data_IF_420847925936
#
_entry.id   IF_420847925936
#
_cell.length_a   1.000
_cell.length_b   1.000
_cell.length_c   1.000
_cell.angle_alpha   90.00
_cell.angle_beta   90.00
_cell.angle_gamma   90.00
#
_symmetry.space_group_name_H-M   'P 1'
#
loop_
_entity.id
_entity.type
_entity.pdbx_description
1 polymer ?
#
# COMPACT_ATOMS: atom_id res chain seq x y z
N UNK A 1 13.52 4.43 16.19
CA UNK A 1 14.08 2.92 15.96
C UNK A 1 12.75 2.22 16.70
N UNK A 2 12.03 1.07 15.70
CA UNK A 2 11.11 0.36 16.14
C UNK A 2 11.77 -1.21 15.91
N UNK A 3 12.07 -1.63 17.30
CA UNK A 3 12.96 -2.72 17.55
C UNK A 3 11.77 -4.30 17.27
N UNK A 4 11.39 -4.48 15.74
CA UNK A 4 10.30 -5.81 16.42
C UNK A 4 11.30 -6.83 15.48
N UNK A 5 10.61 -8.01 16.06
CA UNK A 5 11.61 -9.17 15.85
C UNK A 5 11.65 -9.66 14.50
N UNK A 6 12.45 -10.35 13.53
CA UNK A 6 12.06 -10.36 12.19
C UNK A 6 11.65 -11.75 11.98
N UNK A 7 10.81 -11.80 11.36
CA UNK A 7 9.83 -13.01 10.70
C UNK A 7 10.32 -13.90 9.38
N UNK A 8 11.65 -14.72 10.14
CA UNK A 8 12.42 -14.76 8.82
C UNK A 8 11.34 -16.43 8.12
N UNK A 9 10.82 -16.90 9.01
CA UNK A 9 9.92 -17.71 7.87
C UNK A 9 8.75 -17.87 7.21
N UNK A 10 8.39 -16.20 7.83
CA UNK A 10 6.93 -15.87 6.99
C UNK A 10 8.08 -15.51 5.69
N UNK A 11 9.23 -14.91 5.74
CA UNK A 11 10.01 -14.10 4.59
C UNK A 11 10.21 -15.34 3.60
N UNK A 12 10.30 -16.48 3.84
CA UNK A 12 10.58 -17.59 3.41
C UNK A 12 9.75 -18.52 2.42
N UNK A 13 8.29 -18.11 3.67
CA UNK A 13 6.67 -18.64 2.80
C UNK A 13 6.10 -17.69 1.72
N UNK A 14 6.41 -16.33 2.05
CA UNK A 14 6.36 -15.38 0.95
C UNK A 14 7.50 -15.39 -0.59
N UNK A 15 8.51 -16.15 -0.31
CA UNK A 15 9.07 -16.22 -1.38
C UNK A 15 8.74 -17.54 -1.84
N UNK A 16 8.52 -18.36 -1.46
CA UNK A 16 8.32 -19.65 -2.13
C UNK A 16 6.58 -19.29 -2.94
N UNK A 17 5.53 -18.84 -2.42
CA UNK A 17 4.35 -18.29 -2.91
C UNK A 17 4.53 -17.24 -4.26
N UNK A 18 5.35 -16.35 -4.35
CA UNK A 18 6.21 -15.38 -5.16
C UNK A 18 6.26 -16.08 -6.17
N UNK A 19 7.61 -16.90 -6.12
CA UNK A 19 8.02 -17.87 -7.19
C UNK A 19 7.27 -19.15 -7.81
N UNK A 20 6.26 -19.49 -7.24
CA UNK A 20 5.05 -20.47 -7.26
C UNK A 20 4.43 -19.45 -8.74
N UNK A 21 3.68 -18.17 -8.36
CA UNK A 21 3.30 -17.67 -8.92
C UNK A 21 4.14 -16.41 -10.29
N UNK A 22 5.43 -17.01 -10.21
CA UNK A 22 6.17 -16.48 -11.58
C UNK A 22 7.03 -15.50 -11.04
N UNK A 23 7.00 -15.19 -9.96
CA UNK A 23 7.90 -13.85 -9.41
C UNK A 23 9.42 -14.65 -9.19
N UNK A 24 9.84 -14.62 -10.26
CA UNK A 24 11.43 -15.66 -10.49
C UNK A 24 12.43 -14.98 -9.78
N UNK A 25 12.38 -13.61 -9.35
CA UNK A 25 13.59 -12.74 -8.77
C UNK A 25 12.96 -12.62 -7.58
N UNK A 26 12.05 -12.91 -6.75
CA UNK A 26 11.88 -12.79 -5.56
C UNK A 26 13.18 -13.36 -4.91
N UNK A 27 13.71 -12.43 -3.55
CA UNK A 27 15.34 -12.87 -2.84
C UNK A 27 14.84 -12.08 -1.68
N UNK A 28 15.33 -13.20 -0.82
CA UNK A 28 14.99 -12.67 0.83
C UNK A 28 16.39 -11.87 1.21
N UNK A 29 16.06 -10.83 1.85
CA UNK A 29 16.94 -9.88 2.30
C UNK A 29 17.19 -10.03 3.68
N UNK A 30 18.80 -10.53 4.35
CA UNK A 30 18.65 -10.78 5.81
C UNK A 30 19.52 -9.56 6.70
N UNK A 31 19.49 -8.17 5.92
CA UNK A 31 20.60 -7.02 6.53
C UNK A 31 19.40 -5.89 5.90
N UNK A 32 18.66 -5.82 5.34
CA UNK A 32 17.69 -4.87 5.66
C UNK A 32 16.84 -4.49 6.58
N UNK A 33 16.63 -3.48 7.41
CA UNK A 33 15.86 -3.18 8.30
C UNK A 33 14.82 -2.26 8.10
N UNK A 34 13.48 -2.30 8.89
CA UNK A 34 12.88 -1.32 8.64
C UNK A 34 12.63 -0.16 8.05
N UNK A 35 12.16 0.18 6.94
CA UNK A 35 12.06 1.70 6.61
C UNK A 35 11.41 2.19 6.98
N UNK A 36 11.66 3.73 6.75
CA UNK A 36 10.75 4.51 7.98
C UNK A 36 8.88 4.30 7.55
N UNK A 37 8.37 3.46 6.27
CA UNK A 37 7.16 3.50 5.59
C UNK A 37 6.50 2.56 6.59
N UNK A 38 6.96 1.50 6.82
CA UNK A 38 7.12 0.28 7.58
C UNK A 38 7.08 0.85 9.03
N UNK A 39 8.16 1.24 9.72
CA UNK A 39 7.83 1.51 11.53
C UNK A 39 7.06 2.82 11.79
N UNK A 40 6.91 3.85 10.90
CA UNK A 40 5.98 4.59 11.36
C UNK A 40 4.40 4.27 11.41
N UNK A 41 3.94 3.41 10.55
CA UNK A 41 2.68 2.73 11.25
C UNK A 41 2.31 1.75 12.64
N UNK A 42 3.60 1.17 12.77
CA UNK A 42 3.90 -0.36 13.28
C UNK A 42 4.24 0.50 14.97
N UNK A 43 5.16 1.88 14.55
CA UNK A 43 5.24 2.38 16.34
C UNK A 43 3.86 3.03 16.67
N UNK A 44 2.93 3.40 15.94
CA UNK A 44 1.45 3.79 16.56
C UNK A 44 0.70 2.76 16.78
N UNK A 45 0.55 1.69 16.29
CA UNK A 45 -0.17 0.41 16.34
C UNK A 45 0.04 -0.44 17.59
N UNK A 46 1.33 -1.09 17.56
CA UNK A 46 1.77 -1.73 18.23
C UNK A 46 3.55 -1.34 18.93
N UNK A 47 3.17 -0.20 19.81
CA UNK A 47 4.54 0.61 20.34
C UNK A 47 5.58 -0.43 20.95
N UNK A 48 4.92 -1.73 21.63
CA UNK A 48 5.44 -2.46 22.12
C UNK A 48 6.61 -3.60 21.72
N UNK A 49 6.66 -3.62 20.26
CA UNK A 49 7.37 -3.85 19.25
C UNK A 49 7.26 -5.85 19.11
N UNK A 50 6.52 -6.40 19.59
CA UNK A 50 6.70 -7.22 20.03
C UNK A 50 6.16 -8.71 19.14
N UNK A 51 5.56 -7.87 18.36
CA UNK A 51 5.17 -8.87 17.08
C UNK A 51 6.51 -8.90 15.95
N UNK A 52 6.86 -10.06 15.62
CA UNK A 52 7.20 -9.99 14.18
C UNK A 52 7.28 -9.98 12.73
N UNK A 53 7.67 -9.20 12.43
CA UNK A 53 7.63 -8.21 11.16
C UNK A 53 8.59 -8.64 10.06
N UNK A 54 7.94 -9.11 9.16
CA UNK A 54 8.77 -8.73 7.42
C UNK A 54 8.50 -7.96 6.55
N UNK A 55 9.27 -7.27 5.93
CA UNK A 55 9.13 -6.35 5.10
C UNK A 55 9.37 -6.72 3.70
N UNK A 56 8.39 -6.40 2.66
CA UNK A 56 8.19 -6.70 1.17
C UNK A 56 8.77 -5.42 0.44
N UNK A 57 9.51 -5.43 -1.25
CA UNK A 57 9.81 -4.27 -1.09
C UNK A 57 8.99 -4.21 -2.20
N UNK A 58 8.70 -2.89 -2.89
CA UNK A 58 7.88 -2.29 -4.02
C UNK A 58 9.05 -2.65 -5.05
N UNK A 59 8.66 -2.79 -6.43
CA UNK A 59 9.36 -2.64 -7.91
C UNK A 59 9.12 -1.75 -8.48
N UNK A 60 9.95 -0.50 -8.57
CA UNK A 60 9.80 0.64 -8.96
C UNK A 60 10.19 0.98 -10.87
N UNK A 61 10.35 -0.38 -11.44
CA UNK A 61 11.21 -0.75 -12.41
C UNK A 61 9.67 -0.29 -13.78
N UNK A 62 10.59 0.40 -14.78
CA UNK A 62 8.93 0.71 -15.57
C UNK A 62 8.28 -0.30 -16.15
N UNK A 63 8.81 -1.65 -16.09
CA UNK A 63 7.93 -2.58 -16.59
C UNK A 63 6.82 -3.52 -15.41
N UNK A 64 6.93 -3.03 -14.24
CA UNK A 64 6.58 -3.06 -13.30
C UNK A 64 5.15 -2.14 -12.30
N UNK A 65 4.24 -1.93 -13.72
CA UNK A 65 3.21 -1.22 -13.29
C UNK A 65 1.98 -1.80 -11.59
N UNK A 66 0.74 -0.81 -11.36
CA UNK A 66 0.00 -1.29 -10.80
C UNK A 66 -0.31 -2.22 -10.81
N UNK A 67 -0.50 -3.24 -11.93
CA UNK A 67 -1.32 -4.61 -12.12
C UNK A 67 -0.40 -5.54 -11.69
N UNK A 68 1.24 -5.19 -11.76
CA UNK A 68 2.08 -6.23 -11.19
C UNK A 68 2.34 -6.80 -9.47
N UNK A 69 2.00 -5.31 -8.93
CA UNK A 69 2.02 -5.30 -7.49
C UNK A 69 0.55 -5.97 -6.89
N UNK A 70 -0.43 -5.49 -7.39
CA UNK A 70 -1.66 -6.09 -7.58
C UNK A 70 -1.98 -7.93 -7.61
N UNK A 71 -0.86 -8.01 -8.56
CA UNK A 71 -0.91 -9.67 -9.03
C UNK A 71 -0.09 -9.99 -7.67
N UNK A 72 1.05 -9.49 -7.46
CA UNK A 72 1.92 -10.24 -6.22
C UNK A 72 1.11 -10.38 -4.68
N UNK A 73 0.39 -8.96 -4.59
CA UNK A 73 -0.78 -9.25 -3.98
C UNK A 73 -1.15 -10.31 -3.58
N UNK A 74 -2.15 -10.66 -4.63
CA UNK A 74 -3.20 -11.69 -5.34
C UNK A 74 -2.27 -12.94 -4.94
N UNK A 75 -0.77 -13.28 -5.51
CA UNK A 75 0.04 -14.25 -4.80
C UNK A 75 0.05 -14.77 -3.17
N UNK A 76 0.52 -13.39 -2.90
CA UNK A 76 0.59 -13.30 -0.95
C UNK A 76 -1.02 -13.55 -0.40
N UNK A 77 -1.61 -13.64 -1.07
CA UNK A 77 -3.02 -14.09 -0.31
C UNK A 77 -3.36 -14.76 0.31
N UNK A 78 -2.71 -16.20 0.69
CA UNK A 78 -2.42 -16.92 1.57
C UNK A 78 -2.34 -17.03 2.66
N UNK A 79 -1.07 -15.55 2.73
CA UNK A 79 -0.96 -15.76 4.04
C UNK A 79 -1.99 -15.07 5.24
N UNK A 80 -2.85 -14.55 4.83
CA UNK A 80 -3.98 -13.77 5.79
C UNK A 80 -4.71 -15.22 6.38
N UNK A 81 -4.78 -16.20 5.61
CA UNK A 81 -5.06 -17.24 6.09
C UNK A 81 -4.32 -18.55 6.98
N UNK A 82 -2.87 -17.84 6.83
CA UNK A 82 -2.06 -18.48 7.89
C UNK A 82 -1.69 -17.17 9.00
N UNK A 83 -2.74 -16.24 9.27
CA UNK A 83 -2.35 -15.42 10.42
C UNK A 83 -1.57 -14.03 10.56
N UNK A 84 -1.63 -13.80 8.96
CA UNK A 84 -0.14 -12.83 9.16
C UNK A 84 -1.53 -11.88 8.45
N UNK A 85 -0.97 -10.35 9.56
CA UNK A 85 -1.19 -9.26 8.97
C UNK A 85 -0.90 -8.67 8.02
N UNK A 86 -1.39 -7.96 6.97
CA UNK A 86 -0.92 -7.22 5.95
C UNK A 86 -1.01 -5.89 5.96
N UNK A 87 0.34 -5.12 6.15
CA UNK A 87 0.00 -3.89 6.16
C UNK A 87 0.85 -2.85 4.56
N UNK A 88 -0.54 -2.23 3.54
CA UNK A 88 0.23 -1.64 2.77
C UNK A 88 0.21 -0.16 3.41
N UNK A 89 1.52 0.57 3.48
CA UNK A 89 1.92 1.52 4.23
C UNK A 89 2.10 2.47 2.98
N UNK A 90 1.46 3.36 2.77
CA UNK A 90 1.89 4.60 1.99
C UNK A 90 0.86 6.07 1.80
N UNK A 91 0.59 6.54 0.60
CA UNK A 91 -0.45 7.45 0.85
C UNK A 91 -1.27 7.74 -0.32
N UNK A 92 -2.33 8.30 -0.51
CA UNK A 92 -3.21 8.37 -1.39
C UNK A 92 -3.05 9.57 -2.39
N UNK A 93 -2.01 10.38 -2.02
CA UNK A 93 -1.47 11.62 -2.58
C UNK A 93 -0.39 12.03 -2.05
N UNK A 94 1.00 11.82 -3.20
CA UNK A 94 2.40 11.62 -2.30
C UNK A 94 3.00 12.63 -3.83
N UNK A 95 2.96 14.18 -3.78
CA UNK A 95 3.54 14.99 -4.44
C UNK A 95 4.45 15.78 -3.65
N UNK A 96 5.29 15.51 -2.98
CA UNK A 96 6.39 16.38 -2.40
C UNK A 96 6.56 18.08 -2.91
N UNK A 97 6.59 18.02 -4.94
CA UNK A 97 6.90 19.69 -5.27
C UNK A 97 5.40 20.68 -5.01
N UNK A 98 4.81 20.09 -4.59
CA UNK A 98 2.98 20.11 -4.15
C UNK A 98 2.77 20.71 -2.81
N UNK A 99 3.47 20.20 -1.93
CA UNK A 99 3.41 20.52 -0.32
C UNK A 99 3.23 22.00 0.22
N UNK A 100 2.30 22.63 1.06
CA UNK A 100 1.83 23.55 1.51
C UNK A 100 2.24 23.34 2.89
N UNK A 101 3.08 23.79 3.89
CA UNK A 101 3.52 24.08 5.20
C UNK A 101 2.74 25.19 5.72
N UNK A 102 1.85 25.84 5.34
CA UNK A 102 0.98 26.65 5.93
C UNK A 102 -0.30 26.39 5.09
N UNK A 103 -0.81 25.43 4.56
CA UNK A 103 -1.88 25.09 3.83
C UNK A 103 -3.10 25.08 5.65
N UNK A 104 -2.46 24.71 6.74
CA UNK A 104 -3.55 24.31 7.66
C UNK A 104 -4.46 23.27 6.98
N UNK A 105 -5.72 23.46 7.36
CA UNK A 105 -6.73 22.45 6.81
C UNK A 105 -7.05 22.84 5.46
N UNK A 106 -6.49 23.08 4.95
CA UNK A 106 -7.36 23.78 2.91
C UNK A 106 -6.47 22.31 2.63
N UNK A 107 -7.60 21.83 1.99
CA UNK A 107 -7.17 21.25 0.66
C UNK A 107 -7.23 21.44 -0.62
N UNK A 108 -6.07 20.97 -1.62
CA UNK A 108 -6.26 21.75 -2.72
C UNK A 108 -7.19 20.70 -3.62
N UNK A 109 -7.90 21.67 -4.46
CA UNK A 109 -9.08 20.41 -5.69
C UNK A 109 -8.35 19.63 -5.77
N UNK A 110 -7.70 19.52 -7.04
CA UNK A 110 -7.02 18.23 -7.50
C UNK A 110 -6.74 17.43 -6.49
N UNK A 111 -6.19 17.41 -5.22
CA UNK A 111 -5.82 16.40 -4.12
C UNK A 111 -7.10 15.80 -3.94
N UNK A 112 -8.53 16.66 -3.11
CA UNK A 112 -9.47 16.49 -2.97
C UNK A 112 -10.39 15.32 -3.94
N UNK A 113 -9.94 15.51 -4.96
CA UNK A 113 -10.63 15.11 -6.50
C UNK A 113 -9.91 13.33 -6.61
N UNK A 114 -8.84 13.34 -6.56
CA UNK A 114 -7.85 12.05 -6.51
C UNK A 114 -8.65 11.20 -5.31
N UNK A 115 -8.22 11.50 -4.28
CA UNK A 115 -8.79 10.77 -3.33
C UNK A 115 -10.12 10.57 -3.02
N UNK A 116 -10.97 11.31 -3.44
CA UNK A 116 -12.83 11.17 -3.21
C UNK A 116 -12.67 10.15 -4.63
N UNK A 117 -12.06 10.22 -5.88
CA UNK A 117 -12.11 9.30 -6.57
C UNK A 117 -11.41 7.67 -6.20
N UNK A 118 -10.73 8.03 -5.62
CA UNK A 118 -10.00 6.20 -5.24
C UNK A 118 -10.89 6.15 -4.14
N UNK A 119 -11.51 6.85 -3.18
CA UNK A 119 -12.81 5.97 -1.84
C UNK A 119 -13.59 5.40 -2.52
N UNK A 120 -14.16 6.31 -3.59
CA UNK A 120 -15.29 5.43 -4.66
C UNK A 120 -15.15 4.41 -4.79
N UNK A 121 -13.50 4.35 -5.74
CA UNK A 121 -13.20 3.09 -6.57
C UNK A 121 -13.19 2.10 -5.26
N UNK A 122 -12.68 1.89 -4.15
CA UNK A 122 -12.37 1.14 -3.41
C UNK A 122 -13.24 0.45 -2.49
N UNK A 123 -14.12 1.33 -1.99
CA UNK A 123 -15.73 1.05 -1.62
C UNK A 123 -16.26 0.17 -2.83
N UNK A 124 -16.54 0.51 -3.76
CA UNK A 124 -17.66 0.29 -4.97
C UNK A 124 -16.50 -1.20 -5.42
N UNK A 125 -15.65 -1.70 -5.00
CA UNK A 125 -14.69 -2.98 -5.70
C UNK A 125 -14.79 -2.90 -7.02
N UNK A 126 -14.21 -1.33 -7.54
CA UNK A 126 -13.62 -1.21 -8.78
C UNK A 126 -12.49 -1.35 -8.84
N UNK A 127 -11.84 -2.06 -8.17
CA UNK A 127 -10.29 -2.21 -8.67
C UNK A 127 -9.52 -2.47 -9.55
N UNK A 128 -10.17 -2.49 -10.80
CA UNK A 128 -9.61 -2.34 -11.96
C UNK A 128 -9.12 -1.08 -12.60
N UNK A 129 -9.90 0.02 -12.07
CA UNK A 129 -9.96 1.38 -12.66
C UNK A 129 -9.06 2.04 -11.29
N UNK A 130 -8.64 0.98 -10.25
CA UNK A 130 -7.23 1.60 -9.54
C UNK A 130 -6.02 1.33 -9.79
N UNK A 131 -6.26 -0.72 -10.16
CA UNK A 131 -5.08 -0.67 -11.73
C UNK A 131 -4.42 0.31 -12.74
N UNK A 132 -5.43 0.76 -13.44
CA UNK A 132 -5.98 1.73 -14.38
C UNK A 132 -5.57 3.43 -13.62
N UNK A 133 -5.50 3.56 -12.70
CA UNK A 133 -5.30 4.96 -12.27
C UNK A 133 -4.51 5.95 -13.21
N UNK A 134 -3.68 6.00 -13.71
CA UNK A 134 -2.94 6.52 -14.61
C UNK A 134 -3.70 7.24 -15.80
N UNK A 135 -4.88 6.03 -16.49
CA UNK A 135 -5.82 6.05 -17.17
C UNK A 135 -6.90 7.28 -16.73
N UNK A 136 -7.22 6.30 -16.03
CA UNK A 136 -8.98 6.44 -15.12
C UNK A 136 -8.76 8.14 -13.96
N UNK A 137 -7.95 8.25 -13.45
CA UNK A 137 -7.88 8.68 -12.15
C UNK A 137 -7.83 9.75 -12.77
N UNK A 138 -8.54 11.13 -12.15
CA UNK A 138 -8.16 12.37 -12.21
C UNK A 138 -6.95 12.98 -11.35
N UNK A 139 -6.00 13.69 -12.45
CA UNK A 139 -4.67 14.09 -12.12
C UNK A 139 -3.89 12.96 -11.44
N UNK A 140 -3.95 11.86 -11.72
CA UNK A 140 -3.04 10.84 -11.50
C UNK A 140 -1.70 11.20 -11.32
N UNK A 141 -1.00 11.77 -12.29
CA UNK A 141 0.63 12.26 -12.32
C UNK A 141 0.93 13.41 -11.90
N UNK A 142 -0.32 14.44 -11.08
CA UNK A 142 -0.38 15.53 -10.34
C UNK A 142 -0.32 14.26 -8.69
N UNK A 143 -1.04 13.40 -8.55
CA UNK A 143 -0.92 13.02 -7.45
C UNK A 143 -0.03 11.93 -6.88
N UNK A 144 0.37 11.52 -8.23
CA UNK A 144 1.74 10.94 -8.10
C UNK A 144 2.55 11.00 -9.57
N UNK A 145 3.86 11.72 -9.17
CA UNK A 145 4.98 12.03 -10.38
C UNK A 145 5.83 10.89 -9.89
N UNK A 146 6.19 10.58 -9.09
CA UNK A 146 6.11 8.64 -9.08
C UNK A 146 5.28 7.88 -7.84
N UNK A 147 5.19 6.48 -8.30
CA UNK A 147 3.93 5.69 -7.66
C UNK A 147 4.32 5.11 -6.63
N UNK A 148 5.36 5.09 -5.89
CA UNK A 148 5.81 4.06 -4.94
C UNK A 148 5.36 4.53 -3.70
N UNK A 149 4.45 5.43 -3.56
CA UNK A 149 3.56 5.55 -2.15
C UNK A 149 2.48 5.35 -2.70
N UNK A 150 1.92 4.87 -3.33
CA UNK A 150 0.88 4.26 -3.92
C UNK A 150 0.55 2.88 -4.91
N UNK A 151 1.83 1.88 -4.87
CA UNK A 151 2.01 0.65 -4.79
C UNK A 151 1.51 0.01 -3.76
N UNK A 152 2.38 0.22 -2.81
CA UNK A 152 1.69 -0.85 -1.51
C UNK A 152 0.24 -0.78 -1.13
N UNK A 153 -0.74 0.12 -2.09
CA UNK A 153 -1.91 -0.22 -1.75
C UNK A 153 -2.72 -1.44 -2.74
N UNK A 154 -1.37 -1.14 -3.86
CA UNK A 154 -1.80 -2.36 -5.32
C UNK A 154 -1.73 -3.90 -4.39
N UNK A 155 -0.69 -3.98 -3.99
CA UNK A 155 -0.53 -4.71 -2.69
C UNK A 155 -1.31 -5.24 -1.76
N UNK A 156 -1.48 -4.70 -1.33
CA UNK A 156 -2.77 -4.89 -0.11
C UNK A 156 -4.14 -5.07 -0.61
N UNK A 157 -4.42 -4.35 -1.50
CA UNK A 157 -5.78 -4.73 -2.60
C UNK A 157 -5.98 -6.10 -3.10
N UNK A 158 -4.52 -6.22 -3.89
CA UNK A 158 -4.52 -7.78 -4.08
C UNK A 158 -4.32 -8.92 -3.03
N UNK A 159 -4.15 -8.78 -1.91
CA UNK A 159 -4.04 -9.79 -0.78
C UNK A 159 -5.50 -9.80 -0.21
N UNK A 160 -6.38 -8.26 -0.28
CA UNK A 160 -7.36 -8.01 0.22
C UNK A 160 -8.52 -8.72 -0.66
N UNK A 161 -8.66 -8.13 -1.63
CA UNK A 161 -9.77 -8.47 -2.97
C UNK A 161 -9.21 -10.21 -3.67
N UNK A 162 -8.64 -11.20 -2.93
CA UNK A 162 -8.82 -12.22 -3.15
C UNK A 162 -10.27 -13.20 -3.31
N UNK A 163 -11.00 -12.78 -2.11
CA UNK A 163 -12.59 -13.22 -2.31
C UNK A 163 -13.24 -12.38 -3.63
N UNK A 164 -14.37 -13.28 -4.28
CA UNK A 164 -15.25 -12.60 -4.90
C UNK A 164 -16.21 -11.45 -4.13
N UNK A 165 -16.48 -10.11 -4.87
CA UNK A 165 -17.36 -8.73 -4.07
C UNK A 165 -16.31 -9.03 -2.71
N UNK A 166 -15.18 -8.94 -2.69
CA UNK A 166 -14.08 -7.98 -1.70
C UNK A 166 -14.65 -6.22 -2.06
N UNK A 167 -14.65 -5.73 -0.51
CA UNK A 167 -14.45 -3.97 -0.72
C UNK A 167 -13.59 -3.57 0.40
N UNK A 168 -13.46 -2.36 0.09
CA UNK A 168 -12.50 -1.35 1.43
C UNK A 168 -13.86 -0.64 1.85
N UNK A 169 -13.01 -0.52 3.52
CA UNK A 169 -14.10 0.12 4.52
C UNK A 169 -12.97 1.27 4.75
N UNK A 170 -13.65 2.70 4.42
CA UNK A 170 -12.69 3.82 4.75
C UNK A 170 -12.58 3.73 6.60
N UNK A 171 -11.40 3.56 7.07
CA UNK A 171 -11.48 3.50 8.32
C UNK A 171 -10.44 5.20 9.19
N UNK A 172 -9.94 5.90 8.40
CA UNK A 172 -9.58 6.86 8.66
C UNK A 172 -9.50 7.61 7.54
N UNK A 173 -9.59 9.24 7.48
CA UNK A 173 -9.02 10.04 6.66
C UNK A 173 -8.89 11.88 7.54
N UNK A 174 -8.02 12.21 7.12
CA UNK A 174 -7.21 13.60 7.46
C UNK A 174 -6.38 13.60 6.51
N UNK A 175 -5.77 15.10 6.30
CA UNK A 175 -5.09 15.80 5.50
C UNK A 175 -4.02 16.11 6.01
N UNK A 176 -2.73 16.25 5.49
CA UNK A 176 -1.83 16.87 5.85
C UNK A 176 -1.01 18.21 4.82
N UNK A 177 -0.19 19.33 5.16
CA UNK A 177 0.39 19.74 4.20
C UNK A 177 -0.15 20.10 2.44
N UNK A 178 -1.31 20.69 2.95
CA UNK A 178 -2.87 21.18 1.64
C UNK A 178 -3.09 19.63 0.67
N UNK A 179 -1.90 18.79 0.39
CA UNK A 179 -1.81 17.76 -0.36
C UNK A 179 -1.77 16.34 0.02
N UNK A 180 -1.29 16.22 1.07
CA UNK A 180 -1.26 14.65 1.29
C UNK A 180 -2.01 14.17 2.19
N UNK A 181 -3.22 13.03 1.44
CA UNK A 181 -4.26 12.48 1.56
C UNK A 181 -3.25 11.60 3.25
N UNK A 182 -4.01 11.02 4.36
CA UNK A 182 -3.81 9.72 5.08
C UNK A 182 -5.06 9.01 5.39
N UNK A 183 -5.74 8.99 4.07
CA UNK A 183 -6.74 8.17 3.91
C UNK A 183 -6.10 6.62 4.24
N UNK A 184 -7.53 5.78 5.43
CA UNK A 184 -6.64 4.75 5.48
C UNK A 184 -7.85 3.49 5.19
N UNK A 185 -7.23 1.94 4.70
CA UNK A 185 -8.32 1.66 4.13
C UNK A 185 -8.30 0.02 5.13
N UNK A 186 -9.36 -0.73 4.81
CA UNK A 186 -9.13 -1.65 5.22
C UNK A 186 -10.16 -2.94 4.41
N UNK A 187 -9.46 -3.88 3.95
CA UNK A 187 -10.26 -4.57 3.14
C UNK A 187 -10.66 -5.85 3.95
N UNK A 188 -11.89 -5.85 3.98
CA UNK A 188 -13.20 -7.04 4.06
C UNK A 188 -12.86 -8.66 2.69
N UNK A 189 -12.87 -9.38 3.32
CA UNK A 189 -13.66 -10.40 2.53
C UNK A 189 -14.89 -11.29 3.52
#
# INVERSE_FOLDING_TARGET
>A
KYPAPGAPDLAARAQELLMSAGFKGARLDKKRGLDHGAWVPLLLMYPEADIPVCQLSIQLHKDKDARHHYNMGRALAPLREEGVLIIGSGSATHNLRALDYKAGEVVVPWAAEFDKWLEEALISGRYEDVNEYEKKAPHAKKAHPMPDHFYPLHVAMGMGASGENSKAELVHRSWGLGTLSYASYKFTT
#
